data_IF_039069309271
#
_entry.id   IF_039069309271
#
_cell.length_a   1.000
_cell.length_b   1.000
_cell.length_c   1.000
_cell.angle_alpha   90.00
_cell.angle_beta   90.00
_cell.angle_gamma   90.00
#
_symmetry.space_group_name_H-M   'P 1'
#
loop_
_entity.id
_entity.type
_entity.pdbx_description
1 polymer ?
#
# COMPACT_ATOMS: atom_id res chain seq x y z
N UNK A 1 -13.55 33.57 6.09
CA UNK A 1 -13.23 32.47 5.01
C UNK A 1 -11.96 32.26 5.32
N UNK A 2 -11.71 31.40 5.18
CA UNK A 2 -10.21 30.94 4.87
C UNK A 2 -9.53 30.49 3.89
N UNK A 3 -8.10 31.14 3.20
CA UNK A 3 -8.21 30.63 1.80
C UNK A 3 -7.89 29.06 2.18
N UNK A 4 -8.04 29.00 0.84
CA UNK A 4 -7.58 27.22 0.82
C UNK A 4 -6.73 26.94 0.31
N UNK A 5 -5.87 26.07 1.22
CA UNK A 5 -4.64 25.47 1.27
C UNK A 5 -4.53 24.96 -0.26
N UNK A 6 -2.95 25.33 -1.33
CA UNK A 6 -2.67 24.90 -2.38
C UNK A 6 -2.56 23.32 -1.62
N UNK A 7 -3.20 22.42 -2.73
CA UNK A 7 -3.07 21.14 -2.62
C UNK A 7 -1.33 20.87 -2.42
N UNK A 8 -0.76 20.02 -1.45
CA UNK A 8 0.15 19.55 -1.36
C UNK A 8 0.97 18.42 -2.86
N UNK A 9 1.91 18.70 -3.65
CA UNK A 9 2.36 18.02 -4.71
C UNK A 9 2.46 16.70 -4.34
N UNK A 10 2.33 15.45 -4.71
CA UNK A 10 3.38 14.31 -4.57
C UNK A 10 4.55 14.72 -4.79
N UNK A 11 5.18 13.70 -4.06
CA UNK A 11 6.96 14.09 -4.19
C UNK A 11 7.52 12.81 -4.84
N UNK A 12 8.42 12.82 -5.29
CA UNK A 12 9.11 11.47 -6.30
C UNK A 12 9.95 10.85 -5.85
N UNK A 13 10.08 9.69 -5.77
CA UNK A 13 11.14 8.52 -4.88
C UNK A 13 12.59 8.55 -5.79
N UNK A 14 13.38 9.68 -4.87
CA UNK A 14 14.84 9.24 -5.50
C UNK A 14 15.28 7.68 -5.97
N UNK A 15 15.97 7.94 -7.03
CA UNK A 15 16.72 6.22 -7.14
C UNK A 15 16.89 5.69 -5.97
N UNK A 16 17.73 5.53 -5.35
CA UNK A 16 18.07 4.83 -4.16
C UNK A 16 16.81 4.42 -2.96
N UNK A 17 15.58 5.75 -3.06
CA UNK A 17 14.47 4.72 -2.76
C UNK A 17 13.30 3.91 -3.01
N UNK A 18 13.85 4.23 -4.52
CA UNK A 18 12.93 3.39 -5.55
C UNK A 18 13.76 1.75 -5.27
N UNK A 19 15.16 1.90 -5.35
CA UNK A 19 15.94 0.47 -5.25
C UNK A 19 15.42 -0.02 -4.01
N UNK A 20 15.22 0.47 -2.90
CA UNK A 20 14.98 -0.06 -1.79
C UNK A 20 13.49 -0.37 -1.87
N UNK A 21 12.65 0.29 -2.04
CA UNK A 21 11.23 -0.71 -2.27
C UNK A 21 11.04 -1.03 -3.42
N UNK A 22 12.12 -1.50 -4.69
CA UNK A 22 11.83 -2.35 -5.07
C UNK A 22 12.22 -3.83 -4.79
N UNK A 23 13.45 -4.13 -3.76
CA UNK A 23 13.56 -5.49 -3.47
C UNK A 23 12.23 -6.15 -2.12
N UNK A 24 12.32 -7.19 -2.37
CA UNK A 24 11.14 -7.92 -1.66
C UNK A 24 11.05 -8.03 -0.08
N UNK A 25 10.15 -6.77 0.07
CA UNK A 25 9.93 -6.11 2.00
C UNK A 25 8.71 -6.31 2.22
N UNK A 26 8.11 -6.36 3.22
CA UNK A 26 6.81 -5.84 3.41
C UNK A 26 6.76 -4.69 4.25
N UNK A 27 5.81 -4.29 4.49
CA UNK A 27 5.26 -2.92 4.66
C UNK A 27 4.24 -2.94 5.89
N UNK A 28 4.26 -1.81 6.67
CA UNK A 28 4.08 -1.47 7.69
C UNK A 28 3.13 -0.17 6.96
N UNK A 29 1.81 -0.27 7.33
CA UNK A 29 0.57 0.13 7.28
C UNK A 29 0.05 0.72 8.14
N UNK A 30 -0.39 1.84 8.44
CA UNK A 30 -1.04 2.99 9.53
C UNK A 30 -2.35 3.91 8.84
N UNK A 31 -3.31 3.43 9.92
CA UNK A 31 -4.23 4.16 9.10
C UNK A 31 -5.17 4.22 10.53
N UNK A 32 -6.12 5.09 10.54
CA UNK A 32 -6.87 5.67 11.70
C UNK A 32 -7.99 4.99 11.75
N UNK A 33 -8.11 4.46 12.93
CA UNK A 33 -9.80 3.83 13.45
C UNK A 33 -10.43 5.33 13.35
N UNK A 34 -12.21 4.89 14.15
CA UNK A 34 -13.40 5.79 13.73
C UNK A 34 -12.86 6.52 15.07
N UNK A 35 -12.36 6.06 15.61
CA UNK A 35 -11.99 7.13 17.44
C UNK A 35 -10.52 7.98 17.15
N UNK A 36 -10.08 7.90 16.23
CA UNK A 36 -8.84 8.26 15.41
C UNK A 36 -7.71 7.96 16.13
N UNK A 37 -7.58 6.90 16.99
CA UNK A 37 -6.55 5.84 17.45
C UNK A 37 -5.77 5.17 16.16
N UNK A 38 -4.60 4.97 16.26
CA UNK A 38 -4.00 4.75 14.74
C UNK A 38 -3.90 3.07 14.90
N UNK A 39 -4.11 2.31 13.64
CA UNK A 39 -3.94 0.85 13.59
C UNK A 39 -3.18 0.86 12.44
N UNK A 40 -2.44 -0.52 12.29
CA UNK A 40 -1.29 -0.81 11.94
C UNK A 40 -1.78 -2.25 11.57
N UNK A 41 -0.97 -2.69 10.18
CA UNK A 41 -1.11 -3.89 9.26
C UNK A 41 0.34 -4.49 8.79
N UNK A 42 0.93 -5.76 8.87
CA UNK A 42 1.96 -5.98 7.79
C UNK A 42 1.13 -5.76 6.62
N UNK A 43 1.71 -5.56 5.59
CA UNK A 43 1.28 -5.69 4.53
C UNK A 43 2.08 -5.95 2.72
N UNK A 44 1.71 -6.40 2.27
CA UNK A 44 2.49 -6.66 0.46
C UNK A 44 2.10 -5.58 0.14
N UNK A 45 3.17 -4.80 -0.83
CA UNK A 45 2.97 -3.69 -1.59
C UNK A 45 3.72 -3.61 -2.86
N UNK A 46 3.83 -3.29 -3.88
CA UNK A 46 4.02 -2.70 -5.34
C UNK A 46 4.27 -1.00 -5.48
N UNK A 47 5.44 -0.87 -5.97
CA UNK A 47 6.04 0.58 -6.29
C UNK A 47 5.07 0.62 -7.84
N UNK A 48 4.66 1.44 -8.01
CA UNK A 48 4.02 2.31 -9.09
C UNK A 48 3.86 3.39 -9.84
N UNK A 49 5.21 4.04 -10.42
CA UNK A 49 5.39 5.01 -10.39
C UNK A 49 6.19 5.40 -9.02
N UNK A 50 5.95 6.73 -8.99
CA UNK A 50 5.98 7.43 -7.66
C UNK A 50 5.54 7.00 -6.26
N UNK A 51 4.30 6.16 -6.45
CA UNK A 51 3.10 5.84 -5.37
C UNK A 51 3.60 4.35 -5.10
N UNK A 52 2.87 3.90 -3.88
CA UNK A 52 2.97 3.02 -3.69
C UNK A 52 1.49 2.09 -3.65
N UNK A 53 1.58 0.91 -3.85
CA UNK A 53 0.00 -0.01 -4.38
C UNK A 53 0.31 -0.42 -3.17
N UNK A 54 -1.00 -0.90 -2.60
CA UNK A 54 -1.61 -1.85 -1.55
C UNK A 54 -3.02 -2.68 -1.96
N UNK A 55 -3.53 -3.70 -1.30
CA UNK A 55 -4.78 -4.29 -1.76
C UNK A 55 -4.65 -5.02 -0.80
N UNK A 56 -6.25 -4.89 -0.21
CA UNK A 56 -6.40 -6.11 0.63
C UNK A 56 -8.35 -6.73 0.06
N UNK A 57 -8.54 -7.79 1.01
CA UNK A 57 -9.98 -8.07 0.84
C UNK A 57 -11.08 -7.14 1.55
N UNK A 58 -12.22 -6.65 0.82
CA UNK A 58 -13.40 -5.90 1.66
C UNK A 58 -13.52 -6.76 3.09
N UNK A 59 -14.06 -6.01 3.94
CA UNK A 59 -14.48 -6.19 5.00
C UNK A 59 -12.99 -6.04 6.58
N UNK A 60 -11.94 -6.05 5.89
CA UNK A 60 -11.27 -5.67 6.88
C UNK A 60 -10.66 -4.48 7.44
N UNK A 61 -10.15 -4.54 8.79
CA UNK A 61 -10.14 -2.94 9.52
C UNK A 61 -9.55 -1.96 8.46
N UNK A 62 -8.62 -2.20 8.38
CA UNK A 62 -7.61 -1.41 7.43
C UNK A 62 -8.07 -0.48 5.97
N UNK A 63 -8.58 -1.35 5.53
CA UNK A 63 -9.36 -0.70 4.41
C UNK A 63 -10.54 -0.12 4.50
N UNK A 64 -11.22 -0.64 5.39
CA UNK A 64 -12.35 0.38 5.82
C UNK A 64 -12.11 1.04 6.82
N UNK A 65 -10.88 1.55 7.07
CA UNK A 65 -10.31 3.04 7.86
C UNK A 65 -10.30 3.70 6.51
N UNK A 66 -9.30 3.48 5.40
CA UNK A 66 -9.17 4.46 4.89
C UNK A 66 -10.30 4.55 3.89
N UNK A 67 -11.37 4.17 3.69
CA UNK A 67 -12.55 4.50 2.76
C UNK A 67 -12.95 5.55 3.54
N UNK A 68 -12.91 5.62 5.22
CA UNK A 68 -13.50 6.72 5.92
C UNK A 68 -12.55 7.99 6.04
N UNK A 69 -11.05 7.80 6.16
CA UNK A 69 -10.51 8.26 5.85
C UNK A 69 -9.13 8.26 5.50
N UNK A 70 -8.67 8.94 4.38
CA UNK A 70 -8.03 8.34 3.17
C UNK A 70 -6.31 8.67 3.65
N UNK A 71 -6.05 9.24 5.10
CA UNK A 71 -4.25 9.63 5.45
C UNK A 71 -3.72 8.53 5.59
N UNK A 72 -2.68 8.16 5.81
CA UNK A 72 -2.18 7.06 5.72
C UNK A 72 -0.41 7.10 5.83
N UNK A 73 0.21 6.17 6.50
CA UNK A 73 1.62 6.56 6.36
C UNK A 73 1.99 4.76 6.02
N UNK A 74 2.86 4.86 5.22
CA UNK A 74 3.44 3.50 5.06
C UNK A 74 5.11 3.55 5.65
N UNK A 75 5.52 2.05 6.06
CA UNK A 75 6.63 1.89 6.63
C UNK A 75 7.67 0.92 6.10
N UNK A 76 8.47 0.78 5.31
CA UNK A 76 9.35 -0.29 4.78
C UNK A 76 10.70 -0.36 6.03
N UNK A 77 10.83 -0.90 5.96
CA UNK A 77 12.36 -1.09 6.60
C UNK A 77 13.13 -2.33 6.62
N UNK A 78 14.63 -2.04 7.33
CA UNK A 78 15.32 -3.51 6.97
C UNK A 78 16.80 -3.12 7.97
N UNK A 79 15.92 -3.67 9.08
CA UNK A 79 17.37 -2.85 10.40
C UNK A 79 17.47 -1.24 10.43
N UNK A 80 17.75 -1.06 10.83
CA UNK A 80 17.49 0.75 10.48
C UNK A 80 17.90 1.45 9.16
N UNK A 81 17.70 0.70 8.38
CA UNK A 81 17.77 1.50 6.94
C UNK A 81 16.04 1.63 6.57
N UNK A 82 15.35 2.67 6.66
CA UNK A 82 13.70 2.47 6.29
C UNK A 82 13.95 3.81 5.16
N UNK A 83 12.22 3.96 5.10
CA UNK A 83 11.64 4.78 3.76
C UNK A 83 10.12 4.94 4.87
N UNK A 84 9.40 6.07 5.00
CA UNK A 84 8.37 6.34 5.37
C UNK A 84 7.94 6.98 4.73
N UNK A 85 6.63 6.84 3.98
CA UNK A 85 5.89 7.43 3.20
C UNK A 85 4.67 7.76 3.36
N UNK A 86 3.90 9.15 3.89
CA UNK A 86 3.19 9.70 4.20
C UNK A 86 2.10 10.18 3.17
N UNK A 87 0.69 11.14 3.42
CA UNK A 87 -0.28 10.93 2.04
C UNK A 87 -1.69 10.10 2.18
N UNK A 88 -2.37 10.62 1.32
CA UNK A 88 -3.67 9.83 1.09
C UNK A 88 -3.22 9.62 -0.20
N UNK A 89 -4.86 8.15 0.00
CA UNK A 89 -4.90 7.04 -1.06
C UNK A 89 -5.91 7.14 -1.52
N UNK A 90 -5.46 6.98 -2.89
CA UNK A 90 -6.72 6.96 -4.03
C UNK A 90 -7.45 5.51 -3.81
N UNK A 91 -8.45 4.97 -3.59
CA UNK A 91 -9.69 3.92 -3.85
C UNK A 91 -9.68 3.54 -5.58
N UNK A 92 -9.34 2.32 -5.42
CA UNK A 92 -9.69 1.67 -6.72
C UNK A 92 -10.52 0.42 -6.45
N UNK A 93 -12.00 0.57 -6.49
CA UNK A 93 -12.79 -0.94 -6.48
C UNK A 93 -12.94 -1.34 -7.88
N UNK A 94 -12.37 -1.39 -8.82
CA UNK A 94 -12.60 -1.99 -9.92
C UNK A 94 -12.04 -3.03 -10.09
N UNK A 95 -12.96 -4.88 -9.79
CA UNK A 95 -12.70 -5.26 -9.84
C UNK A 95 -11.46 -6.74 -10.52
N UNK A 96 -11.64 -6.09 -11.67
CA UNK A 96 -10.68 -6.88 -12.89
C UNK A 96 -9.40 -5.95 -12.34
N UNK A 97 -8.93 -5.28 -12.26
CA UNK A 97 -7.58 -4.13 -11.35
C UNK A 97 -7.34 -4.66 -10.64
N UNK A 98 -8.09 -4.60 -9.25
CA UNK A 98 -8.09 -5.55 -7.99
C UNK A 98 -7.49 -6.45 -7.88
N UNK A 99 -8.58 -7.14 -8.66
CA UNK A 99 -7.78 -9.04 -8.72
C UNK A 99 -6.51 -8.96 -9.33
N UNK A 100 -6.29 -8.44 -10.39
CA UNK A 100 -5.03 -8.57 -11.39
C UNK A 100 -3.89 -7.96 -10.20
N UNK A 101 -3.85 -7.05 -9.30
CA UNK A 101 -3.11 -6.84 -8.58
C UNK A 101 -2.38 -7.31 -7.47
N UNK A 102 -3.96 -8.10 -6.95
CA UNK A 102 -3.21 -8.93 -5.73
C UNK A 102 -2.33 -10.31 -6.67
N UNK A 103 -2.63 -10.53 -7.72
CA UNK A 103 -2.59 -11.69 -8.55
C UNK A 103 -0.78 -11.54 -8.22
N UNK A 104 -0.52 -10.26 -8.91
CA UNK A 104 0.76 -9.80 -9.01
C UNK A 104 1.91 -10.01 -8.18
N UNK A 105 1.07 -9.16 -6.57
CA UNK A 105 1.60 -9.49 -5.24
C UNK A 105 1.71 -10.49 -4.92
N UNK A 106 0.96 -11.54 -5.36
CA UNK A 106 0.98 -13.14 -4.88
C UNK A 106 2.35 -13.76 -5.22
N UNK A 107 2.28 -13.82 -6.58
CA UNK A 107 3.18 -14.17 -7.83
C UNK A 107 4.99 -13.53 -7.14
N UNK A 108 4.90 -12.12 -7.09
CA UNK A 108 5.98 -11.48 -6.29
C UNK A 108 6.34 -12.18 -5.16
N UNK A 109 5.37 -12.60 -3.83
CA UNK A 109 6.05 -12.57 -3.06
C UNK A 109 6.32 -14.14 -2.65
N UNK A 110 5.49 -14.87 -4.13
CA UNK A 110 5.52 -16.45 -3.69
C UNK A 110 6.66 -16.50 -4.93
N UNK A 111 7.51 -15.81 -5.09
CA UNK A 111 8.59 -16.27 -6.41
C UNK A 111 8.96 -17.44 -6.14
N UNK A 112 8.98 -17.47 -5.06
CA UNK A 112 10.33 -19.25 -4.45
C UNK A 112 9.16 -20.21 -4.42
N UNK A 113 7.69 -20.34 -4.77
CA UNK A 113 7.07 -21.31 -4.80
C UNK A 113 5.52 -20.65 -5.62
N UNK A 114 5.63 -21.01 -7.01
CA UNK A 114 4.92 -20.39 -7.56
C UNK A 114 3.68 -21.31 -7.69
N UNK A 115 3.28 -22.11 -7.37
CA UNK A 115 2.37 -23.55 -7.40
C UNK A 115 1.41 -22.89 -6.41
N UNK A 116 1.94 -22.31 -5.05
CA UNK A 116 1.70 -21.84 -3.95
C UNK A 116 0.78 -20.13 -4.45
N UNK A 117 1.63 -19.96 -4.85
CA UNK A 117 1.05 -18.34 -5.29
C UNK A 117 -0.07 -18.51 -6.12
N UNK A 118 -0.17 -19.32 -7.36
CA UNK A 118 -1.28 -19.77 -8.09
C UNK A 118 -2.44 -20.11 -7.36
N UNK A 119 -2.14 -21.28 -6.09
CA UNK A 119 -3.14 -21.43 -5.42
C UNK A 119 -4.15 -20.54 -4.91
N UNK A 120 -2.99 -19.81 -3.90
CA UNK A 120 -3.51 -18.66 -3.58
C UNK A 120 -4.78 -17.86 -4.08
N UNK A 121 -4.23 -17.21 -5.65
CA UNK A 121 -4.88 -16.72 -6.62
C UNK A 121 -6.07 -17.23 -6.92
N UNK A 122 -6.07 -18.74 -7.13
CA UNK A 122 -7.82 -19.16 -7.77
C UNK A 122 -8.40 -19.50 -6.07
N UNK A 123 -7.76 -20.14 -5.08
CA UNK A 123 -8.65 -20.66 -4.14
C UNK A 123 -9.05 -19.57 -3.15
N UNK A 124 -8.35 -18.42 -2.93
CA UNK A 124 -8.71 -17.77 -1.86
C UNK A 124 -9.00 -16.15 -2.43
N UNK A 125 -7.99 -15.87 -3.56
CA UNK A 125 -8.18 -14.14 -3.69
C UNK A 125 -9.31 -14.05 -4.78
N UNK A 126 -9.73 -14.74 -5.94
CA UNK A 126 -10.93 -14.91 -6.67
C UNK A 126 -11.92 -14.76 -6.01
N UNK A 127 -12.08 -15.71 -4.88
CA UNK A 127 -13.54 -15.45 -3.95
C UNK A 127 -13.46 -14.21 -2.97
N UNK A 128 -12.87 -13.29 -3.23
CA UNK A 128 -12.97 -12.18 -2.64
C UNK A 128 -13.21 -10.93 -3.12
N UNK A 129 -14.13 -10.01 -2.41
CA UNK A 129 -13.93 -8.78 -3.44
C UNK A 129 -13.18 -8.06 -2.86
N UNK A 130 -11.66 -7.57 -3.84
CA UNK A 130 -10.74 -7.30 -3.54
C UNK A 130 -10.79 -5.77 -3.70
N UNK A 131 -9.71 -5.04 -3.17
CA UNK A 131 -9.68 -3.04 -3.40
C UNK A 131 -8.60 -3.05 -3.20
N UNK A 132 -8.04 -1.98 -4.02
CA UNK A 132 -6.65 -1.06 -4.02
C UNK A 132 -6.47 0.35 -3.77
N UNK A 133 -5.84 0.16 -3.27
CA UNK A 133 -5.17 2.02 -2.85
C UNK A 133 -3.82 2.10 -3.18
N UNK A 134 -3.52 3.49 -3.77
CA UNK A 134 -2.35 4.01 -4.30
C UNK A 134 -2.66 5.00 -3.51
N UNK A 135 -1.34 4.95 -2.99
CA UNK A 135 -0.56 6.03 -2.26
C UNK A 135 0.35 6.67 -3.12
N UNK A 136 0.27 7.77 -3.30
CA UNK A 136 1.27 9.26 -3.94
C UNK A 136 1.77 9.82 -2.89
N UNK A 137 2.83 9.92 -2.34
CA UNK A 137 3.81 10.23 -0.86
C UNK A 137 3.64 11.92 -1.28
N UNK A 138 3.09 12.74 0.25
CA UNK A 138 3.54 14.15 -0.15
C UNK A 138 4.73 14.65 0.85
N UNK A 139 4.79 13.35 1.68
CA UNK A 139 6.07 13.37 2.63
C UNK A 139 6.96 12.53 2.65
N UNK A 140 7.82 12.35 2.68
CA UNK A 140 9.16 11.33 2.80
C UNK A 140 10.16 11.87 3.41
N UNK A 141 10.38 10.30 4.70
CA UNK A 141 11.45 10.50 5.40
C UNK A 141 12.29 9.53 4.91
N UNK A 142 13.51 9.59 4.88
CA UNK A 142 14.30 8.42 5.10
C UNK A 142 15.85 8.33 5.83
N UNK A 143 16.16 6.82 5.82
CA UNK A 143 17.49 6.57 6.28
C UNK A 143 17.97 5.02 5.48
N UNK A 144 18.70 5.73 4.16
CA UNK A 144 18.63 4.54 3.40
C UNK A 144 20.47 4.52 3.37
#
# INVERSE_FOLDING_TARGET
MSPAHPATLPKQLSPAARDFLDALRFAVIATLNEDGSPHQAVVWYTVDEDGILVNSAEGRRWPANLRRDPRVEVTVADGYRYIQLGGTVEVDDDQGRAQAAIAAMARRYHADDPAHAEDLIANRFMLQRRVSFLLRPTAIRQDL
#
